data_IF_282251150202
#
_entry.id   IF_282251150202
#
_cell.length_a   1.000
_cell.length_b   1.000
_cell.length_c   1.000
_cell.angle_alpha   90.00
_cell.angle_beta   90.00
_cell.angle_gamma   90.00
#
_symmetry.space_group_name_H-M   'P 1'
#
loop_
_entity.id
_entity.type
_entity.pdbx_description
1 polymer ?
#
# COMPACT_ATOMS: atom_id res chain seq x y z
N UNK A 1 1.33 -5.75 9.27
CA UNK A 1 2.52 -5.02 8.79
C UNK A 1 3.42 -6.16 8.31
N UNK A 2 4.48 -6.31 7.34
CA UNK A 2 5.22 -6.98 6.71
C UNK A 2 6.24 -6.47 6.68
N UNK A 3 7.61 -7.15 6.66
CA UNK A 3 8.87 -7.05 5.93
C UNK A 3 9.17 -6.99 4.50
N UNK A 4 9.25 -6.05 3.74
CA UNK A 4 9.59 -5.89 2.27
C UNK A 4 11.16 -6.74 2.08
N UNK A 5 11.09 -7.79 1.59
CA UNK A 5 12.55 -8.54 1.50
C UNK A 5 12.82 -8.20 -0.17
N UNK A 6 12.61 -7.47 -0.67
CA UNK A 6 13.21 -6.96 -2.14
C UNK A 6 13.77 -5.38 -1.67
N UNK A 7 12.98 -4.52 -0.96
CA UNK A 7 13.82 -3.50 -0.52
C UNK A 7 14.77 -4.04 0.45
N UNK A 8 15.32 -4.81 1.39
CA UNK A 8 15.99 -5.01 2.22
C UNK A 8 17.05 -5.62 1.59
N UNK A 9 17.02 -6.42 0.59
CA UNK A 9 18.21 -6.85 -0.61
C UNK A 9 18.52 -6.35 -1.41
N UNK A 10 17.70 -4.55 -1.69
CA UNK A 10 18.42 -3.60 -2.95
C UNK A 10 19.34 -2.73 -1.59
N UNK A 11 18.79 -2.75 -0.73
CA UNK A 11 19.57 -1.84 0.60
C UNK A 11 21.09 -2.36 0.48
N UNK A 12 21.05 -3.57 1.31
CA UNK A 12 21.88 -4.87 0.84
C UNK A 12 23.04 -4.62 -0.17
N UNK A 13 22.36 -4.58 -0.76
CA UNK A 13 23.41 -4.59 -2.10
C UNK A 13 23.99 -2.78 -2.06
N UNK A 14 22.86 -1.57 -2.25
CA UNK A 14 23.34 -0.33 -2.24
C UNK A 14 24.54 -0.67 -1.36
N UNK A 15 24.93 -1.41 -0.26
CA UNK A 15 25.91 -1.08 0.87
C UNK A 15 27.03 -2.10 0.98
N UNK A 16 26.96 -3.16 -0.20
CA UNK A 16 27.80 -4.12 -0.49
C UNK A 16 27.96 -4.99 0.90
N UNK A 17 26.81 -4.87 1.43
CA UNK A 17 27.05 -5.91 2.92
C UNK A 17 25.91 -7.20 2.35
N UNK A 18 26.39 -8.36 2.78
CA UNK A 18 24.84 -9.43 2.76
C UNK A 18 24.04 -9.37 4.20
N UNK A 19 23.10 -10.10 3.26
CA UNK A 19 22.10 -9.84 4.44
C UNK A 19 22.15 -10.96 4.99
N UNK A 20 22.80 -11.97 5.51
CA UNK A 20 23.89 -12.53 6.49
C UNK A 20 24.56 -11.57 7.39
N UNK A 21 25.63 -10.92 6.94
CA UNK A 21 26.12 -9.91 7.67
C UNK A 21 25.36 -8.96 8.57
N UNK A 22 24.16 -7.93 7.86
CA UNK A 22 23.51 -7.65 8.43
C UNK A 22 23.00 -8.06 9.84
N UNK A 23 22.01 -9.15 9.58
CA UNK A 23 21.02 -9.68 10.66
C UNK A 23 22.52 -10.14 11.59
N UNK A 24 23.55 -10.34 11.32
CA UNK A 24 24.48 -10.72 12.73
C UNK A 24 24.68 -9.63 13.15
N UNK A 25 24.84 -8.54 12.23
CA UNK A 25 25.06 -7.02 12.87
C UNK A 25 24.02 -6.40 14.10
N UNK A 26 22.83 -6.89 13.40
CA UNK A 26 21.47 -6.41 14.26
C UNK A 26 21.13 -7.15 15.28
N UNK A 27 21.79 -8.72 15.53
CA UNK A 27 21.69 -9.53 16.38
C UNK A 27 20.28 -9.75 16.38
N UNK A 28 19.71 -10.08 15.10
CA UNK A 28 18.35 -11.21 14.43
C UNK A 28 18.99 -12.43 14.31
N UNK A 29 18.42 -13.39 14.07
CA UNK A 29 18.74 -14.44 13.60
C UNK A 29 17.94 -14.90 12.41
N UNK A 30 18.36 -15.50 11.61
CA UNK A 30 18.08 -15.58 10.05
C UNK A 30 16.12 -16.51 10.61
N UNK A 31 16.26 -16.96 11.26
CA UNK A 31 14.55 -18.00 11.59
C UNK A 31 13.92 -16.92 12.19
N UNK A 32 14.50 -15.86 13.17
CA UNK A 32 13.46 -14.49 13.41
C UNK A 32 13.25 -13.91 12.19
N UNK A 33 14.53 -13.60 11.19
CA UNK A 33 14.18 -12.85 10.10
C UNK A 33 12.95 -13.55 9.09
N UNK A 34 13.16 -14.93 9.15
CA UNK A 34 12.37 -15.16 8.23
C UNK A 34 11.11 -15.33 8.65
N UNK A 35 10.64 -15.69 9.72
CA UNK A 35 9.02 -15.51 10.28
C UNK A 35 9.03 -14.19 10.74
N UNK A 36 9.66 -12.66 10.50
CA UNK A 36 8.55 -11.89 10.54
C UNK A 36 8.60 -11.42 9.03
N UNK A 37 9.08 -12.01 8.06
CA UNK A 37 8.60 -11.85 6.79
C UNK A 37 7.73 -12.44 6.19
N UNK A 38 7.12 -13.74 6.68
CA UNK A 38 6.22 -14.34 6.77
C UNK A 38 4.96 -14.16 7.45
N UNK A 39 5.20 -13.45 8.56
CA UNK A 39 3.91 -13.68 9.80
C UNK A 39 3.40 -11.93 9.60
N UNK A 40 2.13 -11.96 10.12
CA UNK A 40 1.45 -10.70 10.17
C UNK A 40 1.80 -10.09 11.29
N UNK A 41 2.43 -10.43 12.42
CA UNK A 41 3.03 -9.63 13.63
C UNK A 41 4.67 -9.51 13.46
N UNK A 42 5.56 -8.15 13.57
CA UNK A 42 6.43 -8.18 13.56
C UNK A 42 6.84 -7.41 14.52
N UNK A 43 7.88 -7.77 15.29
CA UNK A 43 8.25 -7.57 16.88
C UNK A 43 9.10 -6.02 16.75
N UNK A 44 8.97 -4.84 17.69
CA UNK A 44 9.34 -3.89 17.28
C UNK A 44 10.91 -3.99 17.73
N UNK A 45 10.71 -4.41 18.38
CA UNK A 45 12.81 -5.29 18.73
C UNK A 45 13.36 -4.87 17.15
N UNK A 46 12.72 -5.90 16.58
CA UNK A 46 13.59 -6.15 15.75
C UNK A 46 13.93 -5.48 14.25
N UNK A 47 12.75 -5.08 14.25
CA UNK A 47 12.50 -4.09 13.21
C UNK A 47 13.47 -2.56 13.61
N UNK A 48 13.30 -2.00 14.92
CA UNK A 48 14.27 -1.37 15.16
C UNK A 48 15.94 -1.40 15.09
N UNK A 49 16.09 -2.38 15.09
CA UNK A 49 17.76 -3.35 15.01
C UNK A 49 17.98 -3.63 13.24
N UNK A 50 16.79 -3.96 12.52
CA UNK A 50 17.14 -3.91 10.88
C UNK A 50 17.58 -2.05 11.00
N UNK A 51 16.48 -1.73 11.10
CA UNK A 51 16.38 -0.42 10.67
C UNK A 51 17.42 0.47 11.10
N UNK A 52 18.10 0.58 12.24
CA UNK A 52 19.94 0.92 12.62
C UNK A 52 20.48 0.21 11.64
N UNK A 53 20.82 -1.01 12.20
CA UNK A 53 21.90 -1.97 10.40
C UNK A 53 21.55 -1.26 9.16
N UNK A 54 20.43 -1.10 8.86
CA UNK A 54 20.35 -0.47 7.17
C UNK A 54 20.66 0.88 7.27
N UNK A 55 20.52 1.48 8.32
CA UNK A 55 20.67 3.20 8.31
C UNK A 55 19.63 3.36 7.33
N UNK A 56 18.28 3.57 7.75
CA UNK A 56 17.39 3.46 7.11
C UNK A 56 15.72 3.85 7.84
N UNK A 57 14.62 4.36 8.19
CA UNK A 57 13.54 4.71 8.98
C UNK A 57 12.99 3.33 8.34
N UNK A 58 12.45 2.67 9.46
CA UNK A 58 11.10 1.53 9.01
C UNK A 58 9.91 1.26 8.29
N UNK A 59 9.30 2.52 8.25
CA UNK A 59 8.81 2.88 7.23
C UNK A 59 9.01 2.91 5.81
N UNK A 60 10.10 2.48 5.25
CA UNK A 60 10.80 2.28 4.22
C UNK A 60 10.80 1.30 3.65
N UNK A 61 10.92 0.10 4.80
CA UNK A 61 10.79 -1.51 4.42
C UNK A 61 9.80 -2.02 4.94
N UNK A 62 8.72 -1.37 5.85
CA UNK A 62 7.68 -1.79 6.28
C UNK A 62 6.74 -2.08 5.55
N UNK A 63 5.87 -2.97 4.83
CA UNK A 63 4.79 -3.23 3.95
C UNK A 63 3.56 -3.27 4.52
N UNK A 64 2.43 -2.70 4.79
CA UNK A 64 1.14 -3.37 4.97
C UNK A 64 0.92 -3.44 3.64
N UNK A 65 0.45 -5.05 3.90
CA UNK A 65 -0.75 -6.10 2.80
C UNK A 65 -1.74 -5.41 2.93
N UNK A 66 -2.45 -3.95 2.55
CA UNK A 66 -3.14 -3.90 2.32
C UNK A 66 -3.97 -4.21 0.88
N UNK A 67 -4.64 -5.15 0.88
CA UNK A 67 -5.26 -5.45 -0.50
C UNK A 67 -6.12 -4.59 -0.90
N UNK A 68 -6.53 -3.78 0.09
CA UNK A 68 -7.97 -2.96 -0.46
C UNK A 68 -7.31 -1.59 -0.91
N UNK A 69 -5.94 -1.11 -0.45
CA UNK A 69 -5.03 -0.06 -0.81
C UNK A 69 -4.47 0.26 -2.11
N UNK A 70 -3.52 -1.63 -2.38
CA UNK A 70 -3.74 -1.85 -3.96
C UNK A 70 -4.28 -2.03 -5.42
N UNK A 71 -5.89 -2.60 -4.64
CA UNK A 71 -7.48 -1.99 -5.14
C UNK A 71 -7.16 -1.21 -5.42
N UNK A 72 -7.52 0.08 -4.45
CA UNK A 72 -7.81 1.54 -4.32
C UNK A 72 -6.60 2.27 -5.52
N UNK A 73 -5.18 2.01 -5.80
CA UNK A 73 -4.31 2.53 -6.22
C UNK A 73 -4.47 1.90 -7.89
N UNK A 74 -4.66 0.89 -8.30
CA UNK A 74 -5.15 0.30 -9.71
C UNK A 74 -6.26 1.19 -9.60
N UNK A 75 -6.96 1.57 -9.54
CA UNK A 75 -8.59 2.46 -9.42
C UNK A 75 -7.82 3.57 -10.03
N UNK A 76 -7.12 4.51 -9.17
CA UNK A 76 -6.43 5.52 -9.56
C UNK A 76 -5.72 5.82 -10.57
N UNK A 77 -5.26 4.67 -10.67
CA UNK A 77 -3.84 5.07 -12.24
C UNK A 77 -5.05 4.42 -13.40
N UNK A 78 -6.12 3.72 -13.17
CA UNK A 78 -7.13 3.95 -14.35
C UNK A 78 -8.13 5.49 -14.35
N UNK A 79 -8.59 5.85 -13.36
CA UNK A 79 -9.05 7.12 -13.57
C UNK A 79 -7.72 8.03 -14.34
N UNK A 80 -6.63 8.09 -14.13
CA UNK A 80 -5.12 8.96 -14.66
C UNK A 80 -5.26 9.09 -16.35
N UNK A 81 -5.17 7.24 -16.62
CA UNK A 81 -5.26 6.77 -18.11
C UNK A 81 -6.40 7.36 -18.52
N UNK A 82 -7.96 7.50 -18.39
CA UNK A 82 -9.32 7.90 -18.74
C UNK A 82 -9.16 9.65 -19.15
N UNK A 83 -8.25 10.13 -17.78
CA UNK A 83 -8.81 11.69 -17.81
C UNK A 83 -7.66 12.53 -18.52
N UNK A 84 -6.45 11.43 -18.64
CA UNK A 84 -5.54 11.84 -19.96
C UNK A 84 -6.18 11.66 -21.52
N UNK A 85 -7.03 10.68 -21.45
CA UNK A 85 -7.43 10.61 -23.00
C UNK A 85 -8.39 11.54 -23.27
N UNK A 86 -9.27 11.78 -22.61
CA UNK A 86 -10.39 12.91 -21.99
C UNK A 86 -10.39 13.70 -21.32
N UNK A 87 -10.21 15.08 -22.07
CA UNK A 87 -10.05 16.16 -20.89
C UNK A 87 -11.11 16.85 -20.73
N UNK A 88 -11.94 16.31 -21.41
CA UNK A 88 -13.61 17.12 -20.82
C UNK A 88 -13.79 16.80 -19.87
N UNK A 89 -13.77 15.28 -19.56
CA UNK A 89 -14.69 14.43 -18.22
C UNK A 89 -14.05 15.01 -17.18
N UNK A 90 -14.99 14.83 -16.11
CA UNK A 90 -14.39 15.04 -14.65
C UNK A 90 -14.04 13.93 -14.00
N UNK A 91 -12.96 14.09 -13.24
CA UNK A 91 -11.78 13.01 -12.68
C UNK A 91 -12.85 12.29 -11.67
N UNK A 92 -13.47 13.29 -10.72
CA UNK A 92 -14.58 12.10 -9.66
C UNK A 92 -15.63 11.78 -10.74
N UNK A 93 -16.13 11.55 -11.42
CA UNK A 93 -17.20 10.86 -11.97
C UNK A 93 -16.28 9.69 -13.10
N UNK A 94 -15.60 9.48 -13.33
CA UNK A 94 -14.41 8.84 -13.82
C UNK A 94 -14.34 7.83 -12.65
N UNK A 95 -13.60 7.97 -11.39
CA UNK A 95 -13.47 7.53 -10.65
C UNK A 95 -14.84 6.94 -9.92
N UNK A 96 -15.84 7.72 -9.68
CA UNK A 96 -17.09 6.96 -9.01
C UNK A 96 -17.19 6.23 -10.04
N UNK A 97 -17.49 6.31 -11.01
CA UNK A 97 -18.22 5.33 -12.14
C UNK A 97 -16.96 3.93 -12.05
N UNK A 98 -16.31 3.87 -11.79
CA UNK A 98 -15.18 2.59 -11.87
C UNK A 98 -15.26 2.42 -10.84
N UNK A 99 -15.68 2.63 -9.35
CA UNK A 99 -16.07 2.29 -8.12
C UNK A 99 -17.36 1.56 -7.99
N UNK A 100 -18.19 2.02 -8.56
CA UNK A 100 -19.51 2.04 -9.02
C UNK A 100 -19.28 0.20 -9.63
N UNK A 101 -18.68 -0.16 -10.91
CA UNK A 101 -18.42 -1.45 -11.54
C UNK A 101 -17.65 -2.27 -10.96
N UNK A 102 -17.22 -1.88 -9.61
CA UNK A 102 -16.38 -3.07 -9.09
C UNK A 102 -17.21 -3.78 -7.92
N UNK A 103 -18.64 -2.87 -7.69
CA UNK A 103 -19.44 -3.22 -6.65
C UNK A 103 -20.50 -3.84 -6.97
N UNK A 104 -20.97 -4.95 -6.00
CA UNK A 104 -22.56 -5.89 -6.81
C UNK A 104 -23.22 -5.16 -6.65
N UNK A 105 -24.11 -5.57 -7.45
CA UNK A 105 -25.21 -5.02 -7.97
C UNK A 105 -26.34 -3.72 -7.17
N UNK A 106 -26.75 -4.82 -5.77
CA UNK A 106 -27.30 -3.84 -4.60
C UNK A 106 -26.24 -2.87 -4.05
N UNK A 107 -25.16 -2.51 -3.89
CA UNK A 107 -24.47 -1.76 -2.99
C UNK A 107 -23.71 -0.49 -4.24
N UNK A 108 -23.91 -1.19 -5.67
CA UNK A 108 -23.67 0.19 -6.73
C UNK A 108 -25.08 1.07 -6.59
N UNK A 109 -26.07 0.04 -6.47
CA UNK A 109 -27.61 0.70 -6.63
C UNK A 109 -27.90 1.86 -4.91
N UNK A 110 -27.20 1.39 -4.22
CA UNK A 110 -26.89 2.36 -3.09
C UNK A 110 -26.48 2.91 -3.12
N UNK A 111 -25.00 3.20 -3.63
CA UNK A 111 -23.85 4.11 -3.74
C UNK A 111 -24.46 5.15 -4.71
N UNK A 112 -25.05 4.75 -5.73
CA UNK A 112 -25.31 5.41 -6.66
C UNK A 112 -26.93 6.64 -5.89
N UNK A 113 -27.73 5.99 -5.36
CA UNK A 113 -28.57 6.82 -4.82
C UNK A 113 -28.36 8.28 -3.63
N UNK A 114 -27.06 7.27 -2.84
CA UNK A 114 -26.91 8.42 -1.89
C UNK A 114 -25.71 9.30 -2.54
N UNK A 115 -25.32 8.93 -3.73
CA UNK A 115 -24.28 10.48 -3.84
C UNK A 115 -26.10 11.38 -4.47
N UNK A 116 -26.77 10.56 -5.28
CA UNK A 116 -27.75 11.23 -5.92
C UNK A 116 -28.90 12.46 -5.04
N UNK A 117 -28.85 11.80 -3.69
CA UNK A 117 -29.53 12.80 -2.81
C UNK A 117 -28.57 13.73 -2.33
N UNK A 118 -26.89 14.02 -2.65
CA UNK A 118 -26.74 15.19 -1.86
C UNK A 118 -27.39 16.55 -2.81
N UNK A 119 -27.90 16.48 -3.54
CA UNK A 119 -27.98 17.99 -4.57
C UNK A 119 -29.17 18.99 -3.49
N UNK A 120 -29.70 18.22 -2.86
CA UNK A 120 -30.52 18.79 -1.88
C UNK A 120 -30.88 19.76 -0.53
N UNK A 121 -29.09 19.74 -0.37
CA UNK A 121 -28.84 20.43 1.16
C UNK A 121 -28.35 21.89 1.00
N UNK A 122 -28.31 22.11 -0.27
CA UNK A 122 -28.16 24.21 -0.69
C UNK A 122 -29.22 24.39 -1.54
N UNK A 123 -30.58 24.33 -0.71
CA UNK A 123 -31.48 25.40 -1.24
C UNK A 123 -31.90 25.81 -0.26
N UNK A 124 -31.50 27.18 0.38
CA UNK A 124 -32.12 28.26 1.06
C UNK A 124 -31.38 29.47 0.65
#
# INVERSE_FOLDING_TARGET
MRISLEVIKDKCRQRKITLSELLKQAGVSRNAFYSLAREDYVLPKSIKAIARGLNISPSEFLTEDNKETEKMKLLLNKVDDIAGKHKNIDRDNIRHTLLLLREPPIERLRRALTRGQKPYIHQK
#
